data_IF_341625606721
#
_entry.id   IF_341625606721
#
_cell.length_a   1.000
_cell.length_b   1.000
_cell.length_c   1.000
_cell.angle_alpha   90.00
_cell.angle_beta   90.00
_cell.angle_gamma   90.00
#
_symmetry.space_group_name_H-M   'P 1'
#
loop_
_entity.id
_entity.type
_entity.pdbx_description
1 polymer ?
#
# COMPACT_ATOMS: atom_id res chain seq x y z
N UNK A 1 2.06 1.28 42.97
CA UNK A 1 3.30 -0.06 42.61
C UNK A 1 3.62 1.12 41.39
N UNK A 2 4.59 0.92 40.86
CA UNK A 2 5.43 1.76 39.34
C UNK A 2 4.56 1.17 38.46
N UNK A 3 4.21 1.10 37.49
CA UNK A 3 3.74 0.62 36.55
C UNK A 3 4.63 -0.46 35.43
N UNK A 4 4.07 -1.11 34.92
CA UNK A 4 4.91 -1.90 34.54
C UNK A 4 5.56 -1.66 33.22
N UNK A 5 6.34 -2.16 32.71
CA UNK A 5 7.10 -1.62 31.27
C UNK A 5 6.24 -2.22 30.65
N UNK A 6 5.69 -3.47 30.14
CA UNK A 6 4.62 -3.66 29.35
C UNK A 6 2.97 -2.91 29.07
N UNK A 7 2.52 -2.70 30.18
CA UNK A 7 1.75 -1.14 30.64
C UNK A 7 1.96 0.12 29.91
N UNK A 8 3.38 0.35 30.04
CA UNK A 8 3.90 1.95 29.31
C UNK A 8 4.13 1.52 27.80
N UNK A 9 4.25 0.83 27.78
CA UNK A 9 4.35 0.09 25.73
C UNK A 9 3.02 0.14 25.10
N UNK A 10 2.20 -0.68 25.86
CA UNK A 10 1.03 -0.54 25.71
C UNK A 10 0.10 0.83 25.48
N UNK A 11 0.44 1.86 26.41
CA UNK A 11 0.16 3.40 26.47
C UNK A 11 0.44 3.92 25.11
N UNK A 12 1.74 3.86 25.01
CA UNK A 12 2.90 4.31 24.02
C UNK A 12 2.52 3.71 22.39
N UNK A 13 2.10 3.09 22.23
CA UNK A 13 1.45 2.32 21.39
C UNK A 13 -0.20 3.07 20.79
N UNK A 14 -1.17 2.63 22.21
CA UNK A 14 -2.14 3.20 21.38
C UNK A 14 -2.26 4.41 21.45
N UNK A 15 -1.23 5.64 22.25
CA UNK A 15 -1.24 6.80 21.97
C UNK A 15 -0.77 7.56 20.38
N UNK A 16 0.23 6.58 19.94
CA UNK A 16 0.93 6.73 18.40
C UNK A 16 -0.13 6.06 17.39
N UNK A 17 -0.66 5.20 17.40
CA UNK A 17 -2.02 5.08 16.59
C UNK A 17 -3.07 6.10 16.87
N UNK A 18 -3.34 6.56 17.60
CA UNK A 18 -4.25 7.66 17.30
C UNK A 18 -3.54 8.78 17.17
N UNK A 19 -2.14 9.35 16.99
CA UNK A 19 -1.19 10.08 16.12
C UNK A 19 -1.35 10.08 14.70
N UNK A 20 -1.50 8.71 14.12
CA UNK A 20 -1.20 8.61 12.91
C UNK A 20 -2.57 8.94 11.80
N UNK A 21 -3.15 10.21 11.80
CA UNK A 21 -4.10 10.27 10.79
C UNK A 21 -3.77 10.13 9.31
N UNK A 22 -2.38 10.97 9.35
CA UNK A 22 -1.77 10.73 7.99
C UNK A 22 -1.45 10.19 7.13
N UNK A 23 -0.96 8.50 8.30
CA UNK A 23 -0.56 7.05 7.68
C UNK A 23 -2.45 6.41 7.19
N UNK A 24 -3.30 6.84 7.85
CA UNK A 24 -4.33 6.19 7.72
C UNK A 24 -5.54 6.75 6.15
N UNK A 25 -4.88 8.32 5.79
CA UNK A 25 -5.55 8.82 4.59
C UNK A 25 -4.35 8.40 3.10
N UNK A 26 -3.04 8.16 3.53
CA UNK A 26 -2.59 7.70 2.91
C UNK A 26 -2.90 6.22 2.04
N UNK A 27 -2.99 5.15 3.21
CA UNK A 27 -3.30 4.08 3.24
C UNK A 27 -4.96 4.55 2.87
N UNK A 28 -5.76 4.79 2.98
CA UNK A 28 -6.91 4.90 2.29
C UNK A 28 -6.96 5.25 0.80
N UNK A 29 -6.61 6.49 0.61
CA UNK A 29 -6.39 7.16 -0.40
C UNK A 29 -5.34 5.86 -1.78
N UNK A 30 -4.60 5.19 -0.70
CA UNK A 30 -3.98 4.04 -2.35
C UNK A 30 -5.35 2.66 -1.72
N UNK A 31 -5.99 2.22 -1.09
CA UNK A 31 -6.78 0.85 -0.56
C UNK A 31 -8.09 1.62 -2.24
N UNK A 32 -8.37 2.85 -2.12
CA UNK A 32 -9.35 3.74 -3.41
C UNK A 32 -8.42 2.69 -4.57
N UNK A 33 -7.09 3.27 -4.95
CA UNK A 33 -6.69 2.98 -5.96
C UNK A 33 -5.97 1.24 -6.16
N UNK A 34 -6.00 1.16 -5.29
CA UNK A 34 -5.59 -0.46 -5.33
C UNK A 34 -5.87 -1.57 -6.56
N UNK A 35 -7.41 -1.32 -6.73
CA UNK A 35 -8.08 -2.22 -7.89
C UNK A 35 -7.59 -1.63 -9.11
N UNK A 36 -7.37 -0.03 -9.76
CA UNK A 36 -7.06 0.74 -10.54
C UNK A 36 -5.42 0.36 -10.43
N UNK A 37 -4.53 0.34 -9.79
CA UNK A 37 -2.87 -0.29 -9.74
C UNK A 37 -3.01 -1.69 -10.05
N UNK A 38 -3.65 -2.17 -9.61
CA UNK A 38 -3.81 -3.94 -9.89
C UNK A 38 -4.00 -4.07 -11.45
N UNK A 39 -5.48 -3.57 -11.91
CA UNK A 39 -5.51 -3.67 -13.18
C UNK A 39 -4.47 -3.13 -14.69
N UNK A 40 -3.53 -2.08 -13.85
CA UNK A 40 -2.67 -1.61 -14.91
C UNK A 40 -1.17 -2.13 -14.63
N UNK A 41 -1.16 -3.07 -13.45
CA UNK A 41 0.17 -3.72 -13.54
C UNK A 41 -0.24 -4.82 -14.43
N UNK A 42 -1.37 -5.49 -14.38
CA UNK A 42 -1.45 -6.51 -15.51
C UNK A 42 -1.95 -6.51 -17.07
N UNK A 43 -2.23 -5.14 -17.17
CA UNK A 43 -2.12 -4.77 -18.07
C UNK A 43 -0.78 -4.28 -18.73
N UNK A 44 -0.17 -4.52 -17.84
CA UNK A 44 2.25 -4.54 -18.34
C UNK A 44 2.84 -3.54 -18.22
N UNK A 45 1.87 -1.89 -17.43
CA UNK A 45 2.18 -0.81 -17.35
C UNK A 45 3.50 -1.22 -15.88
N UNK A 46 4.38 0.15 -16.04
CA UNK A 46 5.67 0.44 -15.09
C UNK A 46 4.69 0.90 -14.00
N UNK A 47 4.74 0.64 -12.62
CA UNK A 47 5.07 0.87 -11.23
C UNK A 47 5.22 2.64 -11.67
N UNK A 48 5.99 2.99 -11.72
CA UNK A 48 6.75 4.56 -12.47
C UNK A 48 5.51 4.87 -13.01
N UNK A 49 5.41 4.73 -13.98
CA UNK A 49 3.72 5.36 -14.66
C UNK A 49 2.38 5.70 -14.12
N UNK A 50 2.35 4.67 -13.35
CA UNK A 50 1.29 4.39 -12.46
C UNK A 50 1.24 5.67 -11.26
N UNK A 51 2.16 5.57 -10.84
CA UNK A 51 2.54 6.42 -9.52
C UNK A 51 2.55 7.68 -10.60
N UNK A 52 3.26 7.89 -11.47
CA UNK A 52 3.56 9.29 -12.22
C UNK A 52 1.72 9.80 -12.20
N UNK A 53 1.26 9.39 -13.07
CA UNK A 53 -0.55 9.45 -13.56
C UNK A 53 -1.18 9.80 -12.39
N UNK A 54 -1.01 8.85 -11.24
CA UNK A 54 -2.01 8.89 -10.39
C UNK A 54 -1.22 10.25 -9.20
N UNK A 55 -0.18 10.99 -9.49
CA UNK A 55 0.44 11.76 -8.52
C UNK A 55 0.12 13.47 -9.48
N UNK A 56 0.13 13.61 -10.84
CA UNK A 56 -0.48 14.13 -11.62
C UNK A 56 -1.93 14.26 -11.35
N UNK A 57 -2.60 13.87 -11.15
CA UNK A 57 -3.82 13.72 -10.66
C UNK A 57 -4.20 14.06 -9.43
N UNK A 58 -3.09 14.29 -8.56
CA UNK A 58 -3.37 14.48 -7.14
C UNK A 58 -4.10 13.16 -6.24
N UNK A 59 -4.40 12.38 -6.99
CA UNK A 59 -4.77 10.71 -6.10
C UNK A 59 -4.03 10.64 -5.00
N UNK A 60 -2.63 10.54 -5.28
CA UNK A 60 -1.68 10.56 -4.30
C UNK A 60 -0.68 11.62 -4.13
N UNK A 61 -0.49 12.28 -3.27
CA UNK A 61 -0.21 13.42 -2.35
C UNK A 61 1.07 12.73 -2.13
N UNK A 62 1.78 11.73 -2.05
CA UNK A 62 2.94 10.74 -1.49
C UNK A 62 4.37 10.66 -2.39
N UNK A 63 5.64 11.13 -2.08
CA UNK A 63 6.44 10.48 -3.43
C UNK A 63 6.16 8.91 -3.61
N UNK A 64 6.96 8.33 -4.72
CA UNK A 64 7.26 6.95 -5.29
C UNK A 64 7.66 6.13 -4.54
N UNK A 65 8.64 6.05 -3.40
CA UNK A 65 8.83 5.24 -2.18
C UNK A 65 8.12 4.94 -1.46
N UNK A 66 7.08 5.91 -1.25
CA UNK A 66 5.98 5.06 -0.36
C UNK A 66 4.55 4.21 -0.85
N UNK A 67 4.58 4.71 -2.37
CA UNK A 67 3.64 4.05 -3.10
C UNK A 67 4.65 2.67 -3.29
N UNK A 68 5.44 1.80 -3.29
CA UNK A 68 6.26 1.07 -3.64
C UNK A 68 6.33 0.07 -2.53
N UNK A 69 6.17 1.14 -0.93
CA UNK A 69 6.20 0.82 -0.03
C UNK A 69 4.79 -0.48 0.19
N UNK A 70 3.45 0.48 -0.38
CA UNK A 70 2.33 0.10 0.29
C UNK A 70 2.03 -0.83 -1.04
N UNK A 71 2.61 -0.85 -2.26
CA UNK A 71 2.27 -1.84 -3.45
C UNK A 71 2.92 -3.55 -2.95
N UNK A 72 4.33 -2.91 -2.30
CA UNK A 72 5.06 -4.37 -2.03
C UNK A 72 3.53 -4.99 -0.67
N UNK A 73 3.33 -4.03 0.25
CA UNK A 73 2.85 -4.61 1.41
C UNK A 73 0.96 -5.10 1.14
N UNK A 74 0.58 -4.58 0.47
CA UNK A 74 -0.90 -5.05 -0.01
C UNK A 74 -0.90 -5.70 -1.51
N UNK A 75 -0.04 -5.51 -2.19
CA UNK A 75 0.22 -6.70 -3.53
C UNK A 75 0.57 -7.57 -3.41
N UNK A 76 1.90 -7.66 -2.87
CA UNK A 76 3.29 -8.84 -2.26
C UNK A 76 2.81 -9.46 -0.86
N UNK A 77 1.66 -8.96 -0.52
CA UNK A 77 1.73 -9.51 0.87
C UNK A 77 1.32 -11.15 0.79
N UNK A 78 1.44 -12.00 -0.50
CA UNK A 78 1.01 -13.43 -0.54
C UNK A 78 2.80 -14.01 -0.16
N UNK A 79 3.65 -14.25 0.67
CA UNK A 79 4.82 -15.33 0.29
C UNK A 79 3.96 -16.20 -0.61
N UNK A 80 5.31 -16.30 -1.32
CA UNK A 80 5.22 -17.14 -2.81
C UNK A 80 4.78 -18.83 -2.80
N UNK A 81 3.47 -19.12 -2.03
CA UNK A 81 2.91 -19.90 -2.51
C UNK A 81 2.68 -19.83 -4.18
N UNK A 82 3.83 -20.58 -4.79
CA UNK A 82 3.48 -21.57 -5.86
C UNK A 82 1.88 -21.39 -7.14
N UNK A 83 1.82 -20.38 -7.29
CA UNK A 83 1.01 -20.75 -8.86
C UNK A 83 1.76 -20.31 -9.78
N UNK A 84 2.03 -21.89 -10.77
CA UNK A 84 2.54 -21.89 -11.89
C UNK A 84 1.49 -20.68 -12.86
N UNK A 85 2.30 -21.29 -13.57
CA UNK A 85 2.27 -20.33 -15.15
C UNK A 85 0.29 -19.90 -15.57
N UNK A 86 0.56 -18.90 -15.90
CA UNK A 86 -0.61 -18.34 -16.30
C UNK A 86 -0.47 -16.57 -17.88
N UNK A 87 0.16 -17.12 -18.95
CA UNK A 87 0.12 -16.04 -19.85
C UNK A 87 -1.15 -15.75 -20.35
N UNK A 88 -1.84 -14.17 -19.75
CA UNK A 88 -3.15 -13.81 -20.05
C UNK A 88 -2.80 -12.59 -21.84
N UNK A 89 -2.99 -13.89 -22.75
CA UNK A 89 -3.59 -13.88 -23.74
C UNK A 89 -4.13 -12.78 -23.99
N UNK A 90 -4.51 -11.56 -24.97
CA UNK A 90 -5.47 -10.70 -24.61
C UNK A 90 -6.29 -11.37 -25.79
N UNK A 91 -7.90 -10.75 -25.47
CA UNK A 91 -8.91 -11.42 -26.00
C UNK A 91 -9.43 -10.12 -27.56
N UNK A 92 -9.37 -11.05 -28.44
CA UNK A 92 -9.92 -9.75 -29.73
C UNK A 92 -8.92 -9.11 -30.87
#
# INVERSE_FOLDING_TARGET
MPKSYPEELAEWVKKREATRPRQDKNVVAFLALKSDVQDAIAAGYSLLTIWEHLHEKGKIPYRYETFLKHVRRHIKGRPPAVVDGQPSTPPD
#
